data_IF_663389294639
#
_entry.id   IF_663389294639
#
_cell.length_a   1.000
_cell.length_b   1.000
_cell.length_c   1.000
_cell.angle_alpha   90.00
_cell.angle_beta   90.00
_cell.angle_gamma   90.00
#
_symmetry.space_group_name_H-M   'P 1'
#
loop_
_entity.id
_entity.type
_entity.pdbx_description
1 polymer ?
#
# COMPACT_ATOMS: atom_id res chain seq x y z
N UNK A 1 -18.78 -0.47 13.59
CA UNK A 1 -18.45 -1.70 13.18
C UNK A 1 -17.02 -1.80 12.60
N UNK A 2 -16.00 -2.51 13.54
CA UNK A 2 -14.65 -2.40 13.32
C UNK A 2 -14.27 -3.42 12.21
N UNK A 3 -13.61 -3.31 11.34
CA UNK A 3 -13.18 -3.90 10.23
C UNK A 3 -11.84 -4.77 11.42
N UNK A 4 -12.24 -6.63 10.79
CA UNK A 4 -10.97 -7.15 11.82
C UNK A 4 -9.60 -7.08 11.13
N UNK A 5 -8.39 -6.91 11.70
CA UNK A 5 -7.32 -7.61 11.07
C UNK A 5 -7.46 -7.98 9.57
N UNK A 6 -7.43 -9.13 9.20
CA UNK A 6 -7.87 -9.70 7.84
C UNK A 6 -8.36 -8.48 6.90
N UNK A 7 -9.45 -8.23 7.38
CA UNK A 7 -10.23 -6.72 6.41
C UNK A 7 -9.55 -6.01 5.90
N UNK A 8 -8.58 -5.13 7.04
CA UNK A 8 -8.14 -4.27 6.94
C UNK A 8 -6.49 -4.36 5.84
N UNK A 9 -6.45 -5.52 6.20
CA UNK A 9 -5.10 -5.86 5.51
C UNK A 9 -5.76 -6.26 3.71
N UNK A 10 -6.62 -6.81 3.37
CA UNK A 10 -7.23 -7.01 2.16
C UNK A 10 -7.09 -5.60 1.77
N UNK A 11 -8.03 -5.10 2.44
CA UNK A 11 -8.65 -3.59 1.79
C UNK A 11 -6.91 -2.57 1.59
N UNK A 12 -5.59 -2.99 2.70
CA UNK A 12 -4.87 -2.25 2.07
C UNK A 12 -4.10 -2.88 0.69
N UNK A 13 -3.76 -4.07 0.46
CA UNK A 13 -3.00 -4.36 -0.39
C UNK A 13 -4.17 -4.06 -1.46
N UNK A 14 -5.34 -4.05 -1.80
CA UNK A 14 -6.23 -3.90 -3.02
C UNK A 14 -5.87 -2.04 -2.85
N UNK A 15 -5.63 -1.17 -2.22
CA UNK A 15 -5.37 0.30 -2.38
C UNK A 15 -4.02 0.80 -2.90
N UNK A 16 -3.41 -0.31 -2.37
CA UNK A 16 -1.71 -0.27 -2.54
C UNK A 16 -1.36 -0.38 -4.19
N UNK A 17 -1.88 -1.99 -4.63
CA UNK A 17 -2.36 -1.97 -5.98
C UNK A 17 -2.67 -0.85 -7.38
N UNK A 18 -4.18 -0.62 -6.39
CA UNK A 18 -4.65 0.62 -6.95
C UNK A 18 -4.17 2.21 -7.69
N UNK A 19 -3.23 2.57 -6.31
CA UNK A 19 -2.35 3.65 -6.30
C UNK A 19 -1.33 3.69 -7.22
N UNK A 20 -0.36 2.22 -7.22
CA UNK A 20 0.83 1.76 -7.96
C UNK A 20 0.41 1.90 -9.60
N UNK A 21 -1.09 1.32 -9.94
CA UNK A 21 -1.17 1.23 -11.25
C UNK A 21 -1.85 2.45 -11.76
N UNK A 22 -2.58 3.13 -11.24
CA UNK A 22 -2.98 4.88 -11.61
C UNK A 22 -1.66 5.70 -11.91
N UNK A 23 -0.17 5.71 -10.61
CA UNK A 23 0.62 6.31 -11.50
C UNK A 23 1.36 5.34 -12.37
N UNK A 24 0.91 4.40 -13.20
CA UNK A 24 1.67 3.87 -13.75
C UNK A 24 3.13 3.55 -13.30
N UNK A 25 3.28 2.53 -12.22
CA UNK A 25 4.47 2.10 -11.54
C UNK A 25 4.33 0.92 -11.54
N UNK A 26 6.08 0.47 -11.87
CA UNK A 26 5.92 -1.42 -11.47
C UNK A 26 6.30 -0.83 -10.08
N UNK A 27 6.01 -2.69 -9.27
CA UNK A 27 6.58 -3.05 -8.33
C UNK A 27 8.04 -2.13 -8.11
N UNK A 28 8.78 -2.81 -8.93
CA UNK A 28 10.32 -2.22 -8.67
C UNK A 28 10.61 -0.74 -8.79
N UNK A 29 9.75 0.16 -9.06
CA UNK A 29 9.57 1.32 -9.34
C UNK A 29 9.02 2.01 -7.73
N UNK A 30 8.06 1.70 -7.69
CA UNK A 30 7.48 2.02 -6.36
C UNK A 30 7.96 1.34 -5.16
N UNK A 31 9.04 0.98 -5.06
CA UNK A 31 10.21 0.21 -3.73
C UNK A 31 11.46 0.96 -3.74
N UNK A 32 11.70 1.64 -5.21
CA UNK A 32 12.53 2.50 -5.41
C UNK A 32 12.49 3.74 -4.12
N UNK A 33 10.85 4.28 -4.57
CA UNK A 33 10.65 5.65 -3.87
C UNK A 33 10.65 5.31 -1.96
N UNK A 34 10.68 4.16 -1.94
CA UNK A 34 10.95 4.03 -0.12
C UNK A 34 11.93 2.96 0.09
N UNK A 35 12.76 2.64 -0.33
CA UNK A 35 13.98 2.20 -0.41
C UNK A 35 14.03 0.60 -0.06
N UNK A 36 12.55 0.11 -0.90
CA UNK A 36 12.48 -1.13 -0.66
C UNK A 36 12.46 -1.98 -2.06
N UNK A 37 12.94 -3.19 -1.76
CA UNK A 37 13.25 -4.23 -2.76
C UNK A 37 11.64 -4.94 -3.69
N UNK A 38 11.84 -4.95 -5.05
CA UNK A 38 10.69 -5.36 -5.37
C UNK A 38 9.79 -6.59 -4.75
N UNK A 39 10.62 -7.58 -4.39
CA UNK A 39 9.97 -8.76 -3.39
C UNK A 39 9.73 -8.18 -2.37
N UNK A 40 9.50 -6.98 -1.23
CA UNK A 40 8.84 -6.26 -0.13
C UNK A 40 7.19 -5.94 -1.15
N UNK A 41 7.18 -5.47 -2.20
CA UNK A 41 6.48 -4.55 -2.44
C UNK A 41 5.38 -6.11 -3.45
N UNK A 42 5.75 -6.81 -3.66
CA UNK A 42 5.43 -7.97 -3.94
C UNK A 42 4.51 -8.86 -2.73
N UNK A 43 4.94 -8.80 -1.68
CA UNK A 43 4.43 -8.98 -0.75
C UNK A 43 3.20 -8.58 0.31
N UNK A 44 3.57 -7.33 0.23
CA UNK A 44 2.21 -6.67 0.17
C UNK A 44 1.22 -6.35 -0.43
N UNK A 45 1.37 -6.70 -2.11
CA UNK A 45 0.30 -6.76 -2.45
C UNK A 45 -0.18 -8.25 -2.76
N UNK A 46 0.18 -9.40 -2.60
CA UNK A 46 0.30 -10.50 -2.10
C UNK A 46 -0.79 -11.22 -0.50
N UNK A 47 -0.59 -10.12 -0.14
CA UNK A 47 -1.26 -9.76 1.56
C UNK A 47 0.02 -10.81 2.46
N UNK A 48 1.16 -11.00 2.21
CA UNK A 48 1.80 -11.75 2.95
C UNK A 48 2.26 -11.20 4.12
N UNK A 49 2.71 -9.83 3.77
CA UNK A 49 2.74 -8.80 4.57
C UNK A 49 2.54 -7.30 4.39
N UNK A 50 3.16 -6.48 5.33
CA UNK A 50 2.30 -5.02 5.24
C UNK A 50 3.92 -4.42 5.53
N UNK A 51 4.08 -3.01 3.98
CA UNK A 51 4.49 -2.31 4.54
C UNK A 51 4.84 -1.35 6.46
N UNK A 52 5.32 -0.97 6.87
CA UNK A 52 5.99 -0.36 8.06
C UNK A 52 5.07 1.20 7.59
N UNK A 53 4.61 1.54 9.39
CA UNK A 53 4.11 2.44 9.39
C UNK A 53 4.74 3.79 8.58
N UNK A 54 6.09 4.14 8.29
CA UNK A 54 6.53 5.08 8.01
C UNK A 54 6.44 4.84 6.71
N UNK A 55 7.18 3.73 6.02
CA UNK A 55 6.83 3.13 4.61
C UNK A 55 5.48 3.66 3.55
N UNK A 56 4.66 2.91 4.73
CA UNK A 56 3.12 3.86 4.33
C UNK A 56 2.68 4.63 4.50
N UNK A 57 3.09 5.76 5.13
CA UNK A 57 3.07 7.42 5.10
C UNK A 57 3.47 7.48 4.01
N UNK A 58 4.94 7.43 3.95
CA UNK A 58 5.19 8.01 2.62
C UNK A 58 4.98 7.44 1.34
N UNK A 59 4.21 6.42 1.04
CA UNK A 59 3.84 6.25 -0.32
C UNK A 59 2.58 6.84 -0.57
N UNK A 60 1.69 7.13 0.81
CA UNK A 60 0.41 7.89 0.87
C UNK A 60 1.07 9.53 0.46
N UNK A 61 1.63 9.96 0.68
CA UNK A 61 1.92 11.34 0.67
C UNK A 61 2.45 11.04 -1.03
N UNK A 62 3.44 10.29 -1.48
CA UNK A 62 3.47 10.11 -2.69
C UNK A 62 2.61 10.08 -3.88
N UNK A 63 1.50 9.17 -3.27
CA UNK A 63 0.21 9.24 -4.27
C UNK A 63 -0.94 10.14 -3.91
N UNK A 64 -0.57 10.83 -3.23
CA UNK A 64 -1.16 11.85 -2.73
C UNK A 64 -2.69 11.18 -2.20
N UNK A 65 -2.59 10.36 -1.22
CA UNK A 65 -3.65 9.40 -0.87
C UNK A 65 -3.89 9.85 0.98
N UNK A 66 -4.72 9.58 1.39
CA UNK A 66 -5.21 9.84 3.19
C UNK A 66 -4.57 8.64 3.76
N UNK A 67 -4.32 8.49 4.91
CA UNK A 67 -4.02 6.68 4.84
C UNK A 67 -5.17 6.21 5.51
N UNK A 68 -6.89 7.45 5.57
CA UNK A 68 -7.85 6.57 5.71
C UNK A 68 -8.20 5.88 3.92
N UNK A 69 -7.91 6.65 3.20
CA UNK A 69 -7.90 5.86 1.97
C UNK A 69 -7.74 4.76 1.42
N UNK A 70 -6.01 4.53 2.39
CA UNK A 70 -5.30 3.66 2.49
C UNK A 70 -5.67 2.26 2.95
N UNK A 71 -6.58 2.17 3.94
CA UNK A 71 -6.92 1.08 4.62
C UNK A 71 -8.50 1.43 4.24
N UNK A 72 -8.51 1.62 3.25
CA UNK A 72 -10.79 1.46 2.72
C UNK A 72 -11.62 2.39 3.57
N UNK A 73 -11.45 3.14 4.38
CA UNK A 73 -12.08 4.14 4.79
C UNK A 73 -12.54 5.52 4.06
N UNK A 74 -11.98 5.36 3.14
CA UNK A 74 -12.72 6.05 2.79
C UNK A 74 -12.19 5.98 1.01
N UNK A 75 -13.10 6.62 0.28
CA UNK A 75 -13.18 6.57 -0.96
C UNK A 75 -12.35 7.53 -2.22
#
# INVERSE_FOLDING_TARGET
MDKNRDEIKDLLRERLIQARLEHKLTQTEEGKLVDKSKTAVASWEQGLSMPDPVTLKRLALYYKKTMDWMYGDEE
#
